data_IF_641815685174
#
_entry.id   IF_641815685174
#
_cell.length_a   1.000
_cell.length_b   1.000
_cell.length_c   1.000
_cell.angle_alpha   90.00
_cell.angle_beta   90.00
_cell.angle_gamma   90.00
#
_symmetry.space_group_name_H-M   'P 1'
#
loop_
_entity.id
_entity.type
_entity.pdbx_description
1 polymer ?
#
# COMPACT_ATOMS: atom_id res chain seq x y z
N UNK A 1 15.62 9.97 9.29
CA UNK A 1 15.37 10.01 7.73
C UNK A 1 16.69 9.57 7.10
N UNK A 2 16.42 8.34 6.25
CA UNK A 2 16.81 6.67 6.03
C UNK A 2 18.09 6.72 5.59
N UNK A 3 19.23 5.51 5.35
CA UNK A 3 20.29 5.05 5.21
C UNK A 3 19.64 3.77 4.40
N UNK A 4 19.63 3.69 2.61
CA UNK A 4 19.57 2.36 2.06
C UNK A 4 18.63 1.79 1.57
N UNK A 5 18.43 0.89 0.40
CA UNK A 5 17.39 0.72 -0.78
C UNK A 5 16.32 -0.03 0.35
N UNK A 6 15.07 -0.62 -0.33
CA UNK A 6 13.76 -1.28 0.28
C UNK A 6 14.44 -2.91 0.05
N UNK A 7 15.46 -3.02 -0.87
CA UNK A 7 16.08 -4.17 -1.29
C UNK A 7 16.93 -4.28 -0.15
N UNK A 8 17.44 -3.65 0.71
CA UNK A 8 18.62 -4.10 1.74
C UNK A 8 17.81 -3.75 3.03
N UNK A 9 16.47 -3.56 3.20
CA UNK A 9 15.98 -3.12 4.08
C UNK A 9 15.41 -4.32 4.55
N UNK A 10 14.68 -5.12 3.59
CA UNK A 10 14.05 -6.74 3.51
C UNK A 10 14.79 -7.75 3.93
N UNK A 11 16.64 -7.58 3.46
CA UNK A 11 17.06 -8.86 3.66
C UNK A 11 17.80 -8.41 5.23
N UNK A 12 17.23 -7.58 6.07
CA UNK A 12 17.38 -7.57 7.55
C UNK A 12 16.32 -8.42 8.37
N UNK A 13 15.60 -8.57 7.68
CA UNK A 13 14.14 -9.27 7.76
C UNK A 13 13.84 -10.74 8.00
N UNK A 14 13.21 -11.44 8.84
CA UNK A 14 12.72 -12.59 8.48
C UNK A 14 11.35 -12.45 7.63
N UNK A 15 11.20 -12.81 6.36
CA UNK A 15 9.66 -12.22 5.46
C UNK A 15 8.66 -13.34 6.01
N UNK A 16 9.07 -14.56 6.98
CA UNK A 16 8.19 -15.15 7.27
C UNK A 16 7.78 -15.10 8.14
N UNK A 17 7.98 -14.47 9.09
CA UNK A 17 7.47 -13.70 10.17
C UNK A 17 6.71 -12.43 10.07
N UNK A 18 6.65 -11.74 8.94
CA UNK A 18 5.76 -10.60 8.18
C UNK A 18 4.70 -11.06 7.51
N UNK A 19 3.30 -10.52 7.97
CA UNK A 19 2.21 -11.11 7.08
C UNK A 19 1.70 -9.62 6.50
N UNK A 20 2.06 -8.33 6.86
CA UNK A 20 1.84 -7.20 6.18
C UNK A 20 3.29 -6.26 6.01
N UNK A 21 3.52 -5.80 4.63
CA UNK A 21 4.78 -5.01 4.30
C UNK A 21 3.94 -3.75 4.10
N UNK A 22 4.14 -2.83 5.15
CA UNK A 22 3.39 -1.31 4.71
C UNK A 22 5.33 -0.78 3.74
N UNK A 23 4.73 -0.17 2.88
CA UNK A 23 5.62 0.83 2.11
C UNK A 23 5.40 2.29 1.54
N UNK A 24 5.78 2.85 2.89
CA UNK A 24 5.50 4.46 3.00
C UNK A 24 6.12 5.14 1.92
N UNK A 25 5.24 6.39 0.69
CA UNK A 25 5.91 6.80 -0.17
C UNK A 25 5.68 8.44 -0.01
N UNK A 26 6.37 9.00 -0.53
CA UNK A 26 5.95 10.86 -0.82
C UNK A 26 5.17 10.73 -1.98
N UNK A 27 4.07 11.33 -2.54
CA UNK A 27 3.60 11.78 -3.70
C UNK A 27 4.87 12.01 -4.73
N UNK A 28 5.60 12.80 -4.38
CA UNK A 28 6.32 13.54 -5.20
C UNK A 28 7.72 12.51 -5.70
N UNK A 29 7.86 11.59 -5.24
CA UNK A 29 9.17 10.48 -5.76
C UNK A 29 8.44 9.17 -5.55
N UNK A 30 9.01 9.11 -7.44
CA UNK A 30 8.41 7.69 -7.84
C UNK A 30 9.28 6.60 -7.68
N UNK A 31 10.33 7.35 -7.30
CA UNK A 31 11.70 5.53 -6.61
C UNK A 31 11.21 4.88 -6.20
N UNK A 32 10.63 5.18 -5.04
CA UNK A 32 9.71 3.61 -4.19
C UNK A 32 9.25 2.94 -4.74
N UNK A 33 8.03 3.29 -5.59
CA UNK A 33 7.34 2.68 -6.83
C UNK A 33 8.25 1.44 -8.03
N UNK A 34 9.09 1.72 -8.47
CA UNK A 34 10.25 1.34 -8.94
C UNK A 34 11.20 0.77 -8.55
N UNK A 35 11.21 0.60 -7.11
CA UNK A 35 12.26 -0.46 -6.37
C UNK A 35 11.23 -1.48 -5.85
N UNK A 36 10.09 -0.89 -5.65
CA UNK A 36 9.30 -2.16 -5.02
C UNK A 36 8.43 -2.90 -6.92
N UNK A 37 8.66 -2.37 -7.51
CA UNK A 37 8.27 -3.29 -8.74
C UNK A 37 9.33 -3.99 -9.02
N UNK A 38 10.85 -3.94 -8.98
CA UNK A 38 11.55 -4.75 -9.53
C UNK A 38 12.18 -5.30 -8.51
N UNK A 39 11.23 -5.49 -6.96
CA UNK A 39 11.09 -6.99 -5.96
C UNK A 39 9.92 -7.78 -6.30
N UNK A 40 9.41 -7.28 -7.31
CA UNK A 40 7.25 -8.13 -6.99
C UNK A 40 7.76 -9.51 -6.75
N UNK A 41 8.99 -10.19 -7.42
CA UNK A 41 8.75 -11.63 -7.85
C UNK A 41 9.90 -11.81 -7.08
N UNK A 42 10.61 -11.37 -5.74
CA UNK A 42 11.66 -11.73 -4.49
C UNK A 42 10.11 -11.63 -3.48
N UNK A 43 9.18 -10.40 -3.65
CA UNK A 43 7.89 -10.69 -2.85
C UNK A 43 7.11 -11.68 -2.65
N UNK A 44 7.13 -12.14 -4.12
CA UNK A 44 5.56 -13.37 -4.24
C UNK A 44 6.99 -14.30 -3.97
N UNK A 45 7.81 -14.68 -3.86
CA UNK A 45 9.19 -15.87 -3.52
C UNK A 45 8.95 -16.26 -2.18
N UNK A 46 8.64 -14.92 -1.50
CA UNK A 46 8.40 -14.96 0.07
C UNK A 46 6.86 -15.11 0.90
N UNK A 47 6.13 -15.38 0.07
CA UNK A 47 4.66 -15.60 0.14
C UNK A 47 3.65 -14.55 -0.13
N UNK A 48 4.22 -13.54 -0.69
CA UNK A 48 2.96 -12.06 -0.53
C UNK A 48 2.11 -12.40 -1.66
N UNK A 49 0.93 -12.30 -1.51
CA UNK A 49 0.14 -12.36 -2.47
C UNK A 49 -0.70 -11.74 -3.17
N UNK A 50 -0.60 -10.46 -2.11
CA UNK A 50 -1.86 -8.91 -2.45
C UNK A 50 -0.93 -7.93 -2.87
N UNK A 51 -0.99 -7.04 -2.96
CA UNK A 51 -0.46 -5.58 -3.21
C UNK A 51 -1.84 -4.75 -3.35
N UNK A 52 -1.93 -3.81 -2.08
CA UNK A 52 -2.65 -2.99 -1.79
C UNK A 52 -1.64 -1.52 -2.18
N UNK A 53 -2.37 -0.79 -2.75
CA UNK A 53 -2.08 1.11 -2.61
C UNK A 53 -3.39 2.10 -2.20
N UNK A 54 -3.28 2.90 -1.51
CA UNK A 54 -3.71 3.78 -1.43
C UNK A 54 -4.14 4.59 -2.45
N UNK A 55 -4.50 4.12 -4.04
CA UNK A 55 -5.13 5.02 -4.49
C UNK A 55 -6.58 4.98 -4.40
N UNK A 56 -7.03 6.00 -4.95
CA UNK A 56 -8.59 6.06 -5.23
C UNK A 56 -9.47 4.72 -5.88
N UNK A 57 -10.44 4.11 -5.01
CA UNK A 57 -11.40 3.40 -5.69
C UNK A 57 -12.36 4.33 -6.56
N UNK A 58 -13.21 3.88 -7.79
CA UNK A 58 -14.22 3.92 -8.25
C UNK A 58 -14.98 2.32 -8.11
N UNK A 59 -16.25 2.77 -7.23
CA UNK A 59 -16.94 1.74 -6.64
C UNK A 59 -18.05 1.65 -8.06
N UNK A 60 -18.06 0.84 -8.96
CA UNK A 60 -19.09 0.70 -10.12
C UNK A 60 -19.33 -0.82 -9.55
N UNK A 61 -20.46 -1.41 -9.16
CA UNK A 61 -21.28 -2.13 -9.30
C UNK A 61 -20.76 -3.44 -9.11
N UNK A 62 -19.87 -3.71 -8.33
CA UNK A 62 -19.33 -4.65 -7.42
C UNK A 62 -17.72 -5.01 -7.72
N UNK A 63 -17.28 -4.67 -8.45
CA UNK A 63 -15.57 -4.00 -8.17
C UNK A 63 -15.04 -2.93 -8.05
N UNK A 64 -13.73 -3.33 -6.83
CA UNK A 64 -13.08 -2.34 -6.75
C UNK A 64 -11.83 -1.75 -8.29
N UNK A 65 -12.28 -0.45 -8.75
CA UNK A 65 -11.39 0.19 -10.09
C UNK A 65 -10.55 0.92 -9.57
N UNK A 66 -9.36 0.37 -10.14
CA UNK A 66 -8.52 1.75 -9.88
C UNK A 66 -8.40 2.95 -10.56
N UNK A 67 -9.19 4.19 -9.63
CA UNK A 67 -9.50 5.50 -10.10
C UNK A 67 -8.27 6.35 -10.11
N UNK A 68 -8.41 7.74 -10.62
CA UNK A 68 -7.67 8.68 -11.05
C UNK A 68 -6.69 9.14 -9.48
N UNK A 69 -5.93 9.08 -9.70
CA UNK A 69 -4.82 9.38 -8.62
C UNK A 69 -4.63 11.32 -8.80
N UNK A 70 -4.09 11.25 -7.51
CA UNK A 70 -4.15 12.86 -6.87
C UNK A 70 -3.57 13.47 -7.44
N UNK A 71 -4.12 15.40 -7.03
CA UNK A 71 -3.62 16.13 -8.23
C UNK A 71 -2.78 16.80 -7.52
N UNK A 72 -1.79 16.31 -6.19
CA UNK A 72 -1.26 17.31 -5.14
C UNK A 72 0.23 17.18 -5.59
N UNK A 73 0.79 16.47 -6.19
CA UNK A 73 2.41 15.97 -6.76
C UNK A 73 3.22 17.31 -7.33
N UNK A 74 4.21 17.20 -7.52
CA UNK A 74 4.97 18.11 -8.47
C UNK A 74 5.34 17.69 -9.38
N UNK A 75 5.27 15.75 -9.50
CA UNK A 75 5.42 15.06 -10.89
C UNK A 75 4.22 15.18 -11.08
N UNK A 76 3.92 15.35 -12.75
CA UNK A 76 2.98 15.68 -13.54
C UNK A 76 1.94 14.43 -13.57
N UNK A 77 0.66 14.68 -13.19
CA UNK A 77 -0.29 13.64 -13.12
C UNK A 77 -0.38 12.10 -14.08
N UNK A 78 0.03 12.59 -15.33
CA UNK A 78 0.73 11.10 -16.30
C UNK A 78 1.59 10.40 -15.65
N UNK A 79 2.52 11.21 -15.07
CA UNK A 79 3.89 10.71 -14.51
C UNK A 79 3.54 9.62 -13.72
N UNK A 80 2.49 10.31 -12.16
CA UNK A 80 1.81 9.41 -11.13
C UNK A 80 1.37 8.11 -11.50
N UNK A 81 0.55 8.36 -12.75
CA UNK A 81 -0.37 7.18 -13.54
C UNK A 81 0.49 6.03 -13.76
N UNK A 82 1.61 6.91 -14.50
CA UNK A 82 2.35 5.55 -15.41
C UNK A 82 3.54 4.92 -13.95
N UNK A 83 3.77 5.74 -13.28
CA UNK A 83 4.87 4.81 -12.22
C UNK A 83 4.36 3.66 -11.46
N UNK A 84 2.68 4.21 -10.81
CA UNK A 84 1.52 3.21 -10.44
C UNK A 84 1.34 2.17 -10.98
N UNK A 85 1.01 2.33 -12.03
CA UNK A 85 0.38 1.00 -13.57
C UNK A 85 1.55 0.55 -13.55
N UNK A 86 2.71 0.95 -13.32
CA UNK A 86 4.19 0.03 -13.65
C UNK A 86 3.96 -1.08 -12.72
N UNK A 87 4.48 -0.49 -11.42
CA UNK A 87 4.22 -0.85 -10.17
C UNK A 87 3.05 -2.09 -9.64
N UNK A 88 1.98 -2.18 -10.55
CA UNK A 88 1.05 -2.98 -10.01
C UNK A 88 1.06 -3.72 -11.07
N UNK A 89 1.70 -3.66 -12.35
CA UNK A 89 2.08 -4.30 -13.50
C UNK A 89 2.66 -5.63 -13.31
N UNK A 90 4.00 -5.55 -12.61
CA UNK A 90 4.88 -5.79 -12.49
C UNK A 90 4.23 -6.78 -10.79
N UNK A 91 3.68 -6.23 -10.09
CA UNK A 91 3.47 -7.05 -9.03
C UNK A 91 2.39 -8.02 -9.63
N UNK A 92 1.34 -7.91 -10.53
CA UNK A 92 0.58 -8.95 -11.20
C UNK A 92 1.70 -9.87 -12.01
N UNK A 93 2.57 -9.73 -12.88
CA UNK A 93 3.01 -10.35 -13.60
C UNK A 93 3.98 -11.14 -12.39
N UNK A 94 4.37 -10.98 -11.06
CA UNK A 94 4.90 -11.80 -10.01
C UNK A 94 3.61 -13.05 -9.08
N UNK A 95 2.63 -12.68 -9.71
CA UNK A 95 1.48 -13.38 -9.27
C UNK A 95 1.06 -13.04 -7.80
N UNK A 96 1.31 -11.79 -7.80
CA UNK A 96 0.60 -10.70 -6.71
C UNK A 96 -0.53 -10.12 -7.31
N UNK A 97 -1.48 -10.35 -6.83
CA UNK A 97 -3.08 -9.95 -6.90
C UNK A 97 -2.94 -8.18 -6.39
N UNK A 98 -3.28 -7.03 -6.79
CA UNK A 98 -3.28 -6.11 -7.15
C UNK A 98 -4.87 -5.15 -6.31
N UNK A 99 -4.95 -4.37 -5.70
CA UNK A 99 -6.76 -4.12 -4.89
C UNK A 99 -6.53 -2.88 -4.59
N UNK A 100 -7.09 -1.39 -4.85
CA UNK A 100 -7.31 -0.18 -4.32
C UNK A 100 -7.78 -0.18 -3.24
N UNK A 101 -7.68 0.08 -1.72
CA UNK A 101 -8.07 0.27 -0.81
C UNK A 101 -8.74 1.75 -0.56
N UNK A 102 -8.40 2.86 -1.26
CA UNK A 102 -8.72 4.33 -0.53
C UNK A 102 -10.24 4.39 -1.16
N UNK A 103 -10.68 4.92 -0.02
CA UNK A 103 -12.44 5.10 0.09
C UNK A 103 -12.32 6.26 0.99
N UNK A 104 -11.75 7.57 0.78
CA UNK A 104 -11.77 8.96 1.15
C UNK A 104 -12.80 9.77 0.02
N UNK A 105 -12.81 9.47 -1.04
CA UNK A 105 -13.81 9.83 -1.79
C UNK A 105 -14.93 9.55 -2.29
N UNK A 106 -14.99 8.30 -1.75
CA UNK A 106 -16.45 7.57 -1.77
C UNK A 106 -17.21 8.41 -0.81
N UNK A 107 -18.49 8.52 -1.61
CA UNK A 107 -19.08 9.63 -0.65
C UNK A 107 -19.73 8.76 0.84
N UNK A 108 -19.69 7.78 0.47
CA UNK A 108 -20.47 7.25 2.03
C UNK A 108 -19.22 7.32 3.15
N UNK A 109 -18.00 7.34 2.75
CA UNK A 109 -17.00 7.63 3.83
C UNK A 109 -16.67 9.55 3.90
N UNK A 110 -16.86 10.30 2.86
CA UNK A 110 -16.11 11.44 2.36
C UNK A 110 -16.16 12.71 3.68
N UNK A 111 -17.76 12.10 4.34
CA UNK A 111 -18.02 13.14 5.47
C UNK A 111 -17.61 12.92 6.62
N UNK A 112 -17.08 11.38 6.76
CA UNK A 112 -16.39 10.78 8.20
C UNK A 112 -15.25 11.32 8.62
N UNK A 113 -15.08 11.08 9.54
CA UNK A 113 -13.70 11.40 10.66
C UNK A 113 -12.47 10.65 10.16
N UNK A 114 -11.57 11.26 10.30
CA UNK A 114 -10.74 10.39 9.66
C UNK A 114 -10.14 8.91 10.23
N UNK A 115 -10.28 9.05 11.61
CA UNK A 115 -10.35 7.91 12.33
C UNK A 115 -11.57 6.72 11.76
N UNK A 116 -12.63 7.11 11.33
CA UNK A 116 -13.48 6.29 10.72
C UNK A 116 -13.03 5.92 9.58
N UNK A 117 -12.55 6.96 8.23
CA UNK A 117 -11.96 6.48 7.33
C UNK A 117 -10.99 5.26 7.20
N UNK A 118 -9.84 5.88 7.90
CA UNK A 118 -8.56 4.85 8.04
C UNK A 118 -9.01 3.32 8.87
N UNK A 119 -10.03 3.48 9.73
CA UNK A 119 -10.54 1.80 9.98
C UNK A 119 -11.29 1.51 9.26
N UNK A 120 -12.31 2.08 8.08
CA UNK A 120 -12.91 1.22 6.96
C UNK A 120 -11.68 0.92 6.22
N UNK A 121 -10.59 1.85 5.99
CA UNK A 121 -9.45 1.36 5.02
C UNK A 121 -9.04 0.09 5.10
N UNK A 122 -8.40 -0.40 6.78
CA UNK A 122 -8.29 -1.18 7.55
C UNK A 122 -9.18 -2.64 7.08
N UNK A 123 -10.41 -2.39 7.42
CA UNK A 123 -10.86 -2.74 7.54
C UNK A 123 -11.65 -4.10 5.88
N UNK A 124 -11.08 -3.32 4.61
CA UNK A 124 -11.30 -3.60 3.32
C UNK A 124 -10.08 -4.68 3.22
N UNK A 125 -8.87 -4.13 3.83
CA UNK A 125 -7.39 -5.09 3.91
C UNK A 125 -7.61 -5.88 4.21
N UNK A 126 -7.99 -6.12 5.51
CA UNK A 126 -8.77 -7.02 6.08
C UNK A 126 -9.85 -8.26 5.69
N UNK A 127 -10.27 -7.65 4.59
CA UNK A 127 -11.69 -8.46 4.15
C UNK A 127 -10.92 -9.15 2.66
N UNK A 128 -9.61 -8.45 2.14
CA UNK A 128 -9.44 -8.60 0.95
C UNK A 128 -8.05 -10.08 1.49
N UNK A 129 -7.04 -9.32 2.24
CA UNK A 129 -6.23 -10.27 2.26
C UNK A 129 -6.57 -11.77 3.21
N UNK A 130 -7.43 -11.34 4.22
CA UNK A 130 -7.81 -12.56 5.45
C UNK A 130 -6.34 -12.70 6.01
N UNK A 131 -5.65 -14.27 6.16
CA UNK A 131 -4.51 -14.41 6.58
C UNK A 131 -3.48 -14.43 5.80
N UNK A 132 -3.44 -14.27 4.40
CA UNK A 132 -2.21 -13.95 3.36
C UNK A 132 -1.56 -12.90 3.64
N UNK A 133 -0.56 -12.76 3.05
CA UNK A 133 0.22 -11.50 2.85
C UNK A 133 0.05 -11.01 2.33
N UNK A 134 0.89 -9.54 2.46
CA UNK A 134 -0.02 -8.43 1.69
C UNK A 134 1.50 -7.01 1.54
N UNK A 135 1.15 -6.58 0.29
CA UNK A 135 2.78 -5.19 0.50
C UNK A 135 1.37 -4.46 0.42
N UNK A 136 1.32 -3.06 0.98
CA UNK A 136 0.37 -2.12 1.05
C UNK A 136 1.43 -0.56 0.96
N UNK A 137 1.17 -0.09 -0.58
CA UNK A 137 1.63 1.26 -0.32
C UNK A 137 0.70 2.37 -0.03
N UNK A 138 1.21 2.96 0.74
CA UNK A 138 0.46 4.11 1.45
C UNK A 138 1.40 5.39 1.80
N UNK A 139 0.71 6.52 1.98
CA UNK A 139 1.39 7.43 2.12
C UNK A 139 2.35 7.70 3.44
N UNK A 140 3.56 8.19 3.46
CA UNK A 140 4.60 7.68 4.72
C UNK A 140 3.88 8.14 6.28
N UNK A 141 3.28 9.19 6.52
CA UNK A 141 2.45 9.05 7.69
C UNK A 141 2.09 7.34 7.97
N UNK A 142 1.51 6.98 7.69
CA UNK A 142 0.89 5.61 7.76
C UNK A 142 1.97 4.40 8.23
N UNK A 143 3.44 4.89 7.78
CA UNK A 143 4.32 4.10 8.36
C UNK A 143 4.60 4.37 9.73
N UNK A 144 3.93 5.31 10.46
CA UNK A 144 4.87 5.59 11.65
C UNK A 144 3.95 4.73 12.67
N UNK A 145 4.37 4.40 13.64
CA UNK A 145 4.02 3.79 14.90
C UNK A 145 3.40 5.08 15.83
N UNK A 146 2.68 6.10 15.44
CA UNK A 146 1.88 6.82 16.38
C UNK A 146 0.63 7.55 15.75
N UNK A 147 -0.16 7.19 16.66
CA UNK A 147 -1.40 7.64 16.46
C UNK A 147 -2.64 6.84 16.07
N UNK A 148 -3.57 6.94 15.21
CA UNK A 148 -4.32 6.18 14.71
C UNK A 148 -4.17 6.20 13.26
N UNK A 149 -3.75 4.80 13.04
CA UNK A 149 -2.66 4.64 11.52
C UNK A 149 -3.73 3.64 11.39
N UNK A 150 -3.46 3.59 9.43
CA UNK A 150 -3.66 1.99 8.97
C UNK A 150 -3.07 0.72 9.77
N UNK A 151 -1.73 0.99 9.75
CA UNK A 151 -0.69 -0.17 10.30
C UNK A 151 -1.55 -0.44 11.64
N UNK A 152 -1.47 0.86 12.55
CA UNK A 152 -1.81 0.63 14.23
C UNK A 152 -3.13 -0.42 14.63
N UNK A 153 -3.77 -0.23 13.51
CA UNK A 153 -5.40 -1.25 13.61
C UNK A 153 -5.00 -2.46 12.86
N UNK A 154 -4.31 -2.17 11.91
CA UNK A 154 -4.01 -3.78 11.59
C UNK A 154 -3.04 -4.72 12.47
N UNK A 155 -2.21 -4.35 12.99
CA UNK A 155 -1.28 -4.81 14.58
C UNK A 155 -1.93 -4.91 15.49
N UNK A 156 -3.28 -4.11 15.87
CA UNK A 156 -3.94 -4.26 17.01
C UNK A 156 -5.13 -5.32 16.55
N UNK A 157 -5.58 -5.87 15.37
CA UNK A 157 -6.35 -7.22 14.63
C UNK A 157 -5.19 -8.03 14.99
N UNK A 158 -3.56 -8.22 14.93
CA UNK A 158 -2.83 -9.29 14.91
C UNK A 158 -2.03 -9.57 13.73
N UNK A 159 -2.26 -8.84 13.13
CA UNK A 159 -1.56 -8.81 11.86
C UNK A 159 0.26 -8.24 12.38
N UNK A 160 1.73 -8.88 12.03
CA UNK A 160 2.81 -8.64 12.11
C UNK A 160 2.96 -7.27 10.90
N UNK A 161 3.10 -6.94 11.17
CA UNK A 161 3.64 -5.84 10.53
C UNK A 161 5.14 -5.12 9.95
N UNK A 162 5.66 -5.39 8.88
CA UNK A 162 7.06 -4.70 8.90
C UNK A 162 6.61 -2.91 8.18
N UNK A 163 7.42 -2.47 8.21
CA UNK A 163 7.22 -0.76 7.43
C UNK A 163 8.77 -0.05 6.99
N UNK A 164 8.50 0.33 5.86
CA UNK A 164 9.65 0.96 5.61
C UNK A 164 8.54 2.43 5.14
N UNK A 165 9.46 3.44 5.81
CA UNK A 165 9.01 4.59 5.82
C UNK A 165 10.03 5.15 4.80
N UNK A 166 10.04 5.48 3.85
CA UNK A 166 10.16 6.36 2.23
C UNK A 166 9.87 7.62 2.35
N UNK A 167 11.03 8.68 2.82
CA UNK A 167 10.66 9.95 2.56
C UNK A 167 11.96 10.92 3.65
#
# INVERSE_FOLDING_TARGET
MRKGSLEEFLKQYNLDEVDILFVGETHDDPTIRYELGSLAGYLAKNGFKFYGAEAPTKRNGLKNEWGPLSYEAPISHEEQQKTYLNVVLKMCNAGIEPFPFDIRKDPEYSDKSREEQETAMANLIQEKIGRKKAVILVGILHTLREGHTIRSILENSGYRCLAYPYG
#
